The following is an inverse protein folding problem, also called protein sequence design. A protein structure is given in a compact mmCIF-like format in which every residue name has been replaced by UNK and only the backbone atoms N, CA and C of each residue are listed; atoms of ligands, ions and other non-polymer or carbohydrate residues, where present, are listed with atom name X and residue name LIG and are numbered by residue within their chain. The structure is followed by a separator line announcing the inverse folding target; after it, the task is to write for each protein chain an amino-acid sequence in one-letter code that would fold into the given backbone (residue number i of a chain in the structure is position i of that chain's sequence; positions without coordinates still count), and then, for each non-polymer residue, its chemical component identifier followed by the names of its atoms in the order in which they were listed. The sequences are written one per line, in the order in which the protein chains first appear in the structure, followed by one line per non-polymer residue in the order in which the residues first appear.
data_IF_610161886605
#
_entry.id   IF_610161886605
#
_cell.length_a   1.000
_cell.length_b   1.000
_cell.length_c   1.000
_cell.angle_alpha   90.00
_cell.angle_beta   90.00
_cell.angle_gamma   90.00
#
_symmetry.space_group_name_H-M   'P 1'
#
loop_
_entity.id
_entity.type
_entity.pdbx_description
1 polymer ?
#
# COMPACT_ATOMS: atom_id res chain seq x y z
N UNK A 1 14.85 6.97 -47.56
CA UNK A 1 13.59 5.93 -47.17
C UNK A 1 14.42 4.55 -47.02
N UNK A 2 15.19 4.28 -45.73
CA UNK A 2 15.75 3.41 -45.54
C UNK A 2 15.57 3.14 -43.69
N UNK A 3 15.81 1.56 -44.02
CA UNK A 3 16.51 0.84 -42.74
C UNK A 3 16.83 1.30 -40.71
N UNK A 4 16.27 2.47 -41.02
CA UNK A 4 16.04 2.74 -39.50
C UNK A 4 15.27 3.17 -38.78
N UNK A 5 14.19 2.19 -39.15
CA UNK A 5 12.79 1.91 -38.59
C UNK A 5 12.59 0.50 -38.30
N UNK A 6 13.65 -0.08 -38.64
CA UNK A 6 13.44 -1.99 -38.17
C UNK A 6 14.08 -1.95 -36.61
N UNK A 7 14.71 -1.13 -36.73
CA UNK A 7 15.76 -0.99 -35.20
C UNK A 7 15.55 -0.06 -34.18
N UNK A 8 14.30 0.15 -34.26
CA UNK A 8 13.89 0.87 -32.37
C UNK A 8 14.35 1.92 -32.18
N UNK A 9 15.26 3.10 -33.06
CA UNK A 9 16.15 4.12 -32.57
C UNK A 9 15.24 5.05 -33.04
N UNK A 10 14.61 5.46 -32.39
CA UNK A 10 14.08 6.94 -33.11
C UNK A 10 12.92 7.51 -31.95
N UNK A 11 12.31 7.30 -31.22
CA UNK A 11 10.90 7.90 -30.81
C UNK A 11 12.14 8.62 -29.23
N UNK A 12 11.69 10.00 -29.28
CA UNK A 12 11.66 10.39 -27.63
C UNK A 12 10.41 10.36 -26.54
N UNK A 13 11.43 9.73 -25.57
CA UNK A 13 10.66 9.04 -24.56
C UNK A 13 9.59 10.36 -23.30
N UNK A 14 9.49 11.26 -24.59
CA UNK A 14 9.53 12.33 -23.78
C UNK A 14 7.66 13.36 -23.83
N UNK A 15 6.91 12.34 -23.54
CA UNK A 15 5.64 12.76 -23.60
C UNK A 15 4.96 12.37 -22.56
N UNK A 16 4.86 13.22 -21.05
CA UNK A 16 4.18 12.71 -19.85
C UNK A 16 2.79 12.91 -20.24
N UNK A 17 2.33 11.58 -20.10
CA UNK A 17 0.55 11.77 -20.04
C UNK A 17 0.02 11.74 -18.81
N UNK A 18 -0.58 13.27 -18.74
CA UNK A 18 -1.47 13.67 -17.15
C UNK A 18 -2.75 12.85 -17.57
N UNK A 19 -2.97 11.69 -16.36
CA UNK A 19 -4.60 11.27 -16.11
C UNK A 19 -4.25 11.83 -14.49
N UNK A 20 -4.56 12.54 -14.43
CA UNK A 20 -5.56 12.59 -13.20
C UNK A 20 -7.00 12.35 -13.29
N UNK A 21 -7.37 11.16 -12.24
CA UNK A 21 -8.93 10.70 -12.24
C UNK A 21 -8.48 9.97 -10.56
N UNK A 22 -8.73 10.98 -9.45
CA UNK A 22 -9.87 11.67 -9.50
C UNK A 22 -10.39 10.28 -8.25
N UNK A 23 -10.02 10.50 -7.12
CA UNK A 23 -10.65 10.98 -6.01
C UNK A 23 -11.32 10.19 -5.03
N UNK A 24 -11.49 8.50 -4.77
CA UNK A 24 -12.09 7.84 -3.87
C UNK A 24 -10.76 6.49 -3.34
N UNK A 25 -10.19 7.28 -2.20
CA UNK A 25 -10.30 5.22 -1.48
C UNK A 25 -8.25 5.41 -1.80
N UNK A 26 -7.26 6.30 -2.01
CA UNK A 26 -6.09 6.15 -2.36
C UNK A 26 -5.60 5.59 -1.04
N UNK A 27 -5.87 3.72 -1.14
CA UNK A 27 -4.86 3.48 -0.16
C UNK A 27 -3.30 3.35 -1.08
N UNK A 28 -2.48 3.91 -1.43
CA UNK A 28 -1.10 4.17 -2.31
C UNK A 28 -0.62 3.13 -3.12
N UNK A 29 -1.26 2.66 -3.44
CA UNK A 29 -0.43 1.25 -4.49
C UNK A 29 -1.23 1.76 -5.82
N UNK A 30 0.00 3.13 -6.43
CA UNK A 30 -0.19 2.66 -8.31
C UNK A 30 0.10 1.36 -8.38
N UNK A 31 0.21 1.11 -10.13
CA UNK A 31 0.49 0.13 -10.31
C UNK A 31 2.26 -0.12 -9.64
N UNK A 32 1.67 -1.46 -9.41
CA UNK A 32 3.31 -1.88 -8.87
C UNK A 32 4.11 -1.97 -9.88
N UNK A 33 5.36 -1.75 -9.50
CA UNK A 33 6.70 -1.68 -10.70
C UNK A 33 6.57 -3.37 -11.56
N UNK A 34 6.22 -4.50 -10.95
CA UNK A 34 6.07 -5.62 -11.56
C UNK A 34 4.37 -5.94 -12.36
N UNK A 35 3.95 -4.71 -12.10
CA UNK A 35 2.92 -4.65 -13.44
C UNK A 35 1.43 -5.72 -12.73
N UNK A 36 1.38 -6.50 -11.41
CA UNK A 36 0.34 -7.26 -10.57
C UNK A 36 0.58 -6.29 -9.30
N UNK A 37 -1.46 -6.10 -9.37
CA UNK A 37 -1.70 -5.66 -8.19
C UNK A 37 -2.24 -6.64 -7.34
N UNK A 38 -1.35 -6.14 -6.04
CA UNK A 38 -1.47 -6.80 -5.04
C UNK A 38 -2.61 -6.53 -3.98
N UNK A 39 -3.55 -7.31 -3.35
CA UNK A 39 -4.51 -7.05 -2.81
C UNK A 39 -4.36 -8.00 -1.02
N UNK A 40 -5.01 -7.57 0.03
CA UNK A 40 -5.13 -8.00 1.26
C UNK A 40 -4.52 -9.84 1.28
N UNK A 41 -5.90 -10.34 0.47
CA UNK A 41 -5.80 -11.74 0.29
C UNK A 41 -4.59 -12.33 -0.58
N UNK A 42 -4.27 -11.95 -1.06
CA UNK A 42 -2.84 -12.33 -1.90
C UNK A 42 -1.76 -12.22 -1.15
N UNK A 43 -1.78 -11.01 -0.49
CA UNK A 43 -0.49 -10.57 0.49
C UNK A 43 -0.65 -11.85 1.17
N UNK A 44 -1.31 -12.25 1.88
CA UNK A 44 -1.51 -12.87 2.95
C UNK A 44 -1.09 -14.64 2.26
N UNK A 45 -1.35 -14.64 1.00
CA UNK A 45 -0.49 -16.08 0.46
C UNK A 45 1.31 -16.07 0.91
N UNK A 46 2.02 -15.11 0.95
CA UNK A 46 3.30 -14.66 0.86
C UNK A 46 3.59 -14.77 2.21
N UNK A 47 4.55 -16.20 2.77
CA UNK A 47 4.45 -16.48 4.17
C UNK A 47 5.54 -15.43 5.09
N UNK A 48 6.09 -14.39 4.39
CA UNK A 48 6.45 -13.39 4.83
C UNK A 48 5.90 -12.33 5.77
N UNK A 49 4.65 -12.33 4.45
CA UNK A 49 3.91 -11.07 4.94
C UNK A 49 3.03 -12.10 6.23
N UNK A 50 2.37 -12.77 6.19
CA UNK A 50 1.43 -13.68 7.37
C UNK A 50 2.24 -13.59 8.05
N UNK A 51 3.86 -13.89 8.44
CA UNK A 51 4.35 -14.10 9.70
C UNK A 51 4.36 -12.92 10.15
N UNK A 52 4.59 -12.01 9.67
CA UNK A 52 5.04 -10.58 10.52
C UNK A 52 3.67 -9.69 10.70
N UNK A 53 2.49 -10.09 9.80
CA UNK A 53 1.22 -9.78 10.13
C UNK A 53 0.88 -10.41 11.83
N UNK A 54 1.35 -11.92 11.65
CA UNK A 54 0.83 -12.88 13.14
C UNK A 54 2.00 -11.99 14.31
N UNK A 55 3.15 -11.79 14.33
CA UNK A 55 3.59 -11.29 15.18
C UNK A 55 2.85 -9.42 15.49
N UNK A 56 2.85 -8.60 14.82
CA UNK A 56 1.97 -7.58 15.34
C UNK A 56 0.72 -7.79 15.63
N UNK A 57 -0.11 -8.40 15.21
CA UNK A 57 -1.45 -8.97 15.75
C UNK A 57 -1.38 -9.18 17.30
N UNK A 58 -0.52 -10.30 17.64
CA UNK A 58 -0.37 -11.39 18.41
C UNK A 58 0.27 -9.82 19.70
N UNK A 59 1.16 -8.82 19.20
CA UNK A 59 1.76 -7.89 19.91
C UNK A 59 0.59 -7.07 20.46
N UNK A 60 0.40 -6.62 19.59
CA UNK A 60 -1.55 -5.87 19.65
C UNK A 60 -1.97 -6.34 20.79
N UNK A 61 -2.95 -7.24 20.49
CA UNK A 61 -3.67 -8.25 21.35
C UNK A 61 -3.44 -8.32 22.87
N UNK A 62 -1.96 -8.73 23.24
CA UNK A 62 -1.39 -8.88 24.18
C UNK A 62 -0.94 -7.58 25.21
N UNK A 63 -1.75 -6.32 24.55
CA UNK A 63 -1.42 -5.35 25.39
C UNK A 63 -1.91 -5.05 26.55
N UNK A 64 -1.50 -4.87 27.38
CA UNK A 64 -2.92 -4.47 28.57
C UNK A 64 -3.45 -3.13 28.73
N UNK A 65 -4.91 -3.18 28.12
CA UNK A 65 -5.54 -1.49 28.02
C UNK A 65 -5.66 -1.03 28.94
N UNK A 66 -5.36 -0.18 29.83
CA UNK A 66 -5.73 0.28 31.23
C UNK A 66 -7.35 1.85 30.51
N UNK A 67 -8.89 1.02 31.05
CA UNK A 67 -9.44 2.37 30.73
C UNK A 67 -9.67 2.85 32.19
N UNK A 68 -8.97 4.27 31.58
CA UNK A 68 -9.62 5.14 32.24
C UNK A 68 -11.30 5.71 32.30
N UNK A 69 -11.97 6.36 33.22
CA UNK A 69 -12.65 7.08 33.69
C UNK A 69 -13.03 8.13 34.10
N UNK A 70 -13.70 9.33 33.44
CA UNK A 70 -13.44 10.89 34.07
C UNK A 70 -15.16 10.70 34.98
N UNK A 71 -14.86 11.04 36.40
CA UNK A 71 -16.05 11.46 37.00
C UNK A 71 -16.47 12.39 37.07
N UNK A 72 -17.66 12.92 37.07
CA UNK A 72 -18.03 14.90 37.19
C UNK A 72 -17.28 14.80 38.90
N UNK A 73 -16.11 15.93 38.96
CA UNK A 73 -15.17 15.72 39.92
C UNK A 73 -13.70 15.72 40.11
N UNK A 74 -13.50 14.92 39.10
CA UNK A 74 -12.04 14.86 38.28
C UNK A 74 -10.52 14.27 39.07
N UNK A 75 -11.81 13.35 39.44
CA UNK A 75 -10.44 12.16 39.93
C UNK A 75 -10.81 11.03 38.57
N UNK A 76 -9.54 10.26 38.29
CA UNK A 76 -9.24 9.46 37.69
C UNK A 76 -8.94 8.10 38.42
N UNK A 77 -9.58 7.07 37.70
CA UNK A 77 -9.29 5.44 38.37
C UNK A 77 -8.43 4.82 37.45
#
# INVERSE_FOLDING_TARGET
MGIKSLFGFGQARDKPVRNYSNGEYSFNFGRSTSGKSVNEMTAMQTTAVYACVRILSEAVASFPIHVYRYKDGGEEI
#
